data_IF_602948351895
#
_entry.id   IF_602948351895
#
_cell.length_a   1.000
_cell.length_b   1.000
_cell.length_c   1.000
_cell.angle_alpha   90.00
_cell.angle_beta   90.00
_cell.angle_gamma   90.00
#
_symmetry.space_group_name_H-M   'P 1'
#
loop_
_entity.id
_entity.type
_entity.pdbx_description
1 polymer ?
#
# COMPACT_ATOMS: atom_id res chain seq x y z
N UNK A 1 20.75 -51.38 -39.45
CA UNK A 1 20.02 -50.32 -40.24
C UNK A 1 20.79 -49.21 -39.00
N UNK A 2 21.80 -48.60 -39.43
CA UNK A 2 22.95 -47.36 -38.56
C UNK A 2 22.10 -46.30 -39.06
N UNK A 3 21.35 -45.83 -37.79
CA UNK A 3 21.30 -44.86 -37.13
C UNK A 3 22.52 -43.41 -37.42
N UNK A 4 22.39 -42.47 -38.41
CA UNK A 4 23.07 -41.34 -38.41
C UNK A 4 23.41 -40.74 -37.52
N UNK A 5 25.07 -40.39 -37.27
CA UNK A 5 25.01 -39.25 -36.06
C UNK A 5 24.32 -38.22 -36.17
N UNK A 6 24.10 -37.81 -37.11
CA UNK A 6 23.12 -36.45 -37.56
C UNK A 6 21.63 -36.57 -37.55
N UNK A 7 21.49 -37.59 -37.38
CA UNK A 7 19.88 -37.75 -37.02
C UNK A 7 19.30 -37.75 -35.52
N UNK A 8 20.57 -38.60 -34.90
CA UNK A 8 20.59 -38.10 -33.20
C UNK A 8 21.04 -37.05 -32.69
N UNK A 9 21.75 -36.16 -33.50
CA UNK A 9 21.66 -34.89 -32.82
C UNK A 9 20.85 -33.84 -32.96
N UNK A 10 20.17 -34.18 -34.32
CA UNK A 10 19.11 -33.41 -34.84
C UNK A 10 17.47 -33.75 -33.69
N UNK A 11 17.46 -35.42 -33.63
CA UNK A 11 16.39 -35.77 -32.60
C UNK A 11 16.29 -34.84 -30.90
N UNK A 12 17.73 -34.53 -30.56
CA UNK A 12 18.33 -34.50 -28.87
C UNK A 12 17.73 -32.83 -29.01
N UNK A 13 18.28 -31.93 -30.38
CA UNK A 13 17.86 -30.50 -30.25
C UNK A 13 16.12 -30.24 -30.44
N UNK A 14 15.93 -31.05 -31.18
CA UNK A 14 14.39 -30.70 -31.28
C UNK A 14 13.78 -30.97 -30.17
N UNK A 15 14.17 -32.58 -28.84
CA UNK A 15 13.72 -32.88 -27.89
C UNK A 15 14.21 -31.83 -26.47
N UNK A 16 14.98 -31.48 -26.63
CA UNK A 16 15.28 -30.10 -25.78
C UNK A 16 15.06 -28.79 -26.56
N UNK A 17 14.25 -28.41 -27.79
CA UNK A 17 13.38 -26.99 -27.58
C UNK A 17 11.79 -27.64 -27.04
N UNK A 18 11.46 -28.69 -27.48
CA UNK A 18 10.12 -29.35 -26.81
C UNK A 18 10.52 -29.36 -25.41
N UNK A 19 11.14 -29.60 -24.54
CA UNK A 19 11.43 -29.26 -22.98
C UNK A 19 11.84 -28.07 -22.77
N UNK A 20 11.76 -26.68 -23.52
CA UNK A 20 11.95 -25.89 -23.32
C UNK A 20 10.36 -25.00 -23.55
N UNK A 21 9.61 -25.52 -24.17
CA UNK A 21 8.24 -24.94 -24.84
C UNK A 21 7.46 -25.35 -23.15
N UNK A 22 7.93 -26.60 -22.39
CA UNK A 22 6.95 -27.03 -21.39
C UNK A 22 6.53 -25.84 -19.68
N UNK A 23 8.00 -25.16 -19.84
CA UNK A 23 7.70 -24.30 -18.67
C UNK A 23 7.42 -22.65 -18.76
N UNK A 24 6.28 -22.41 -19.63
CA UNK A 24 5.30 -21.38 -19.67
C UNK A 24 4.00 -21.25 -19.48
N UNK A 25 3.71 -22.53 -17.87
CA UNK A 25 2.68 -22.49 -17.29
C UNK A 25 3.08 -21.75 -15.84
N UNK A 26 3.16 -20.50 -16.29
CA UNK A 26 3.41 -19.39 -14.78
C UNK A 26 2.31 -19.53 -14.64
N UNK A 27 1.44 -20.27 -13.79
CA UNK A 27 0.28 -20.03 -12.85
C UNK A 27 -0.25 -18.71 -12.77
N UNK A 28 -0.47 -17.87 -13.80
CA UNK A 28 -1.48 -16.60 -13.58
C UNK A 28 -1.94 -16.30 -11.69
N UNK A 29 -0.91 -15.80 -10.93
CA UNK A 29 -1.86 -16.11 -9.55
C UNK A 29 -3.27 -14.94 -9.96
N UNK A 30 -3.84 -15.62 -9.11
CA UNK A 30 -5.40 -15.53 -9.50
C UNK A 30 -5.96 -14.36 -8.42
N UNK A 31 -5.25 -14.44 -7.72
CA UNK A 31 -5.18 -13.32 -6.31
C UNK A 31 -4.13 -12.47 -5.74
N UNK A 32 -4.55 -11.28 -5.41
CA UNK A 32 -2.91 -11.25 -3.82
C UNK A 32 -2.70 -11.93 -3.02
N UNK A 33 -1.76 -12.83 -2.91
CA UNK A 33 -1.12 -13.55 -1.41
C UNK A 33 -1.33 -12.75 -0.37
N UNK A 34 -1.98 -12.55 0.38
CA UNK A 34 -1.91 -11.58 1.20
C UNK A 34 -1.37 -12.69 2.71
N UNK A 35 -0.49 -12.27 3.30
CA UNK A 35 0.54 -13.12 4.60
C UNK A 35 -0.27 -13.41 5.83
N UNK A 36 -0.32 -14.22 6.38
CA UNK A 36 -0.90 -14.42 7.89
C UNK A 36 0.23 -13.44 8.92
N UNK A 37 1.54 -13.32 8.36
CA UNK A 37 2.55 -12.90 9.36
C UNK A 37 2.31 -11.39 9.76
N UNK A 38 2.93 -11.25 10.89
CA UNK A 38 2.69 -10.14 11.31
C UNK A 38 3.89 -8.95 10.64
N UNK A 39 3.29 -7.93 11.10
CA UNK A 39 4.35 -6.80 9.81
C UNK A 39 5.49 -6.45 10.11
N UNK A 40 6.36 -6.81 11.49
CA UNK A 40 7.53 -7.11 11.63
C UNK A 40 7.90 -8.49 11.21
N UNK A 41 7.24 -9.27 11.10
CA UNK A 41 8.20 -10.23 10.72
C UNK A 41 8.00 -9.81 8.53
N UNK A 42 6.98 -9.34 8.30
CA UNK A 42 6.98 -8.84 6.72
C UNK A 42 8.23 -8.20 6.75
N UNK A 43 7.91 -7.13 7.48
CA UNK A 43 9.64 -5.76 7.34
C UNK A 43 10.59 -7.06 6.51
N UNK A 44 11.05 -7.95 8.16
CA UNK A 44 12.23 -8.57 8.09
C UNK A 44 12.40 -10.01 6.47
N UNK A 45 11.26 -10.06 6.41
CA UNK A 45 11.04 -11.09 4.96
C UNK A 45 11.62 -10.54 4.15
N UNK A 46 10.49 -9.38 3.53
CA UNK A 46 10.87 -7.82 2.42
C UNK A 46 12.34 -7.82 2.49
N UNK A 47 13.13 -7.44 3.93
CA UNK A 47 14.62 -7.11 3.58
C UNK A 47 15.54 -8.24 3.03
N UNK A 48 14.93 -10.11 3.89
CA UNK A 48 15.82 -10.46 3.44
C UNK A 48 15.70 -11.00 1.94
N UNK A 49 14.97 -10.77 0.91
CA UNK A 49 14.15 -10.98 0.03
C UNK A 49 14.03 -10.11 -1.25
N UNK A 50 14.56 -8.63 -0.55
CA UNK A 50 14.71 -7.10 -1.48
C UNK A 50 13.53 -6.80 -1.95
N UNK A 51 12.24 -7.21 -1.63
CA UNK A 51 11.44 -6.87 -1.59
C UNK A 51 10.80 -5.63 -1.18
N UNK A 52 9.17 -5.21 -1.49
CA UNK A 52 9.02 -4.04 -1.04
C UNK A 52 7.69 -4.54 0.18
N UNK A 53 7.08 -4.01 1.56
CA UNK A 53 5.63 -4.14 2.23
C UNK A 53 4.48 -3.30 2.07
N UNK A 54 3.59 -4.44 1.07
CA UNK A 54 2.39 -3.74 1.41
C UNK A 54 1.57 -3.97 2.09
N UNK A 55 1.11 -3.05 2.81
CA UNK A 55 0.28 -3.14 4.19
C UNK A 55 -1.55 -2.59 3.73
N UNK A 56 -2.43 -3.40 3.52
CA UNK A 56 -3.85 -2.97 3.69
C UNK A 56 -4.51 -2.90 5.03
N UNK A 57 -4.89 -1.13 5.47
CA UNK A 57 -5.43 -1.72 6.66
C UNK A 57 -7.12 -1.28 6.40
N UNK A 58 -7.67 -2.50 6.71
CA UNK A 58 -9.13 -2.66 6.45
C UNK A 58 -9.55 -2.68 8.13
N UNK A 59 -11.42 -2.86 8.04
CA UNK A 59 -12.13 -3.24 9.02
C UNK A 59 -13.05 -4.11 8.43
N UNK A 60 -13.76 -4.85 9.00
CA UNK A 60 -14.82 -6.08 8.58
C UNK A 60 -16.26 -5.26 8.00
N UNK A 61 -16.46 -4.39 8.46
CA UNK A 61 -17.35 -3.05 8.18
C UNK A 61 -16.81 -2.35 7.32
N UNK A 62 -15.84 -1.74 6.92
CA UNK A 62 -15.13 -1.08 6.08
C UNK A 62 -15.86 -1.43 4.21
N UNK A 63 -16.88 -0.66 3.76
CA UNK A 63 -17.68 -1.52 3.10
C UNK A 63 -16.40 -0.91 1.15
N UNK A 64 -15.78 0.37 1.56
CA UNK A 64 -14.80 0.63 0.33
C UNK A 64 -14.01 -0.44 0.43
N UNK A 65 -13.04 -0.87 1.64
CA UNK A 65 -12.21 -2.14 2.15
C UNK A 65 -12.63 -3.45 0.96
N UNK A 66 -13.93 -3.64 1.22
CA UNK A 66 -14.67 -4.77 0.51
C UNK A 66 -14.45 -4.39 -0.94
N UNK A 67 -14.72 -3.26 -1.59
CA UNK A 67 -15.21 -2.93 -3.00
C UNK A 67 -13.71 -3.44 -3.87
N UNK A 68 -12.85 -3.10 -3.27
CA UNK A 68 -11.22 -2.91 -3.30
C UNK A 68 -10.73 -4.79 -3.56
N UNK A 69 -11.58 -5.10 -2.66
CA UNK A 69 -11.07 -6.67 -1.98
C UNK A 69 -11.51 -7.22 -3.40
N UNK A 70 -12.61 -6.86 -4.15
CA UNK A 70 -13.77 -7.55 -4.78
C UNK A 70 -13.64 -6.96 -6.09
N UNK A 71 -12.80 -6.05 -6.59
CA UNK A 71 -12.09 -5.64 -7.73
C UNK A 71 -11.03 -5.03 -7.78
N UNK A 72 -10.40 -4.32 -7.61
CA UNK A 72 -8.38 -3.72 -7.02
C UNK A 72 -7.73 -5.04 -6.87
N UNK A 73 -7.81 -5.97 -6.04
CA UNK A 73 -7.22 -6.58 -5.59
C UNK A 73 -7.58 -8.20 -6.37
N UNK A 74 -8.26 -8.61 -6.97
CA UNK A 74 -9.06 -9.32 -7.90
C UNK A 74 -8.74 -9.20 -9.26
N UNK A 75 -7.85 -8.21 -9.38
CA UNK A 75 -7.21 -7.85 -10.39
C UNK A 75 -5.78 -8.30 -10.77
N UNK A 76 -5.96 -9.07 -12.24
CA UNK A 76 -4.72 -10.66 -12.37
C UNK A 76 -3.31 -9.26 -12.55
N UNK A 77 -3.15 -8.61 -12.74
CA UNK A 77 -2.30 -7.14 -12.78
C UNK A 77 -1.45 -7.14 -11.68
N UNK A 78 -2.61 -6.85 -11.01
CA UNK A 78 -2.11 -6.36 -9.32
C UNK A 78 -1.74 -7.64 -8.81
N UNK A 79 -2.44 -8.84 -8.54
CA UNK A 79 -1.88 -10.20 -7.97
C UNK A 79 -0.41 -10.32 -8.22
N UNK A 80 -0.16 -10.17 -9.56
CA UNK A 80 1.20 -10.78 -10.25
C UNK A 80 2.30 -9.84 -10.19
N UNK A 81 2.17 -8.37 -9.77
CA UNK A 81 2.57 -7.67 -9.56
C UNK A 81 3.27 -7.60 -7.81
N UNK A 82 2.24 -7.21 -6.86
CA UNK A 82 2.29 -7.68 -5.54
C UNK A 82 3.04 -9.05 -5.23
N UNK A 83 2.61 -10.16 -5.62
CA UNK A 83 3.03 -11.31 -5.28
C UNK A 83 4.08 -11.96 -5.82
N UNK A 84 4.81 -10.96 -6.84
CA UNK A 84 6.14 -11.20 -7.34
C UNK A 84 7.09 -10.09 -6.54
N UNK A 85 7.02 -8.80 -6.40
CA UNK A 85 7.71 -7.89 -5.85
C UNK A 85 7.37 -7.43 -4.15
N UNK A 86 6.00 -7.70 -3.56
CA UNK A 86 5.64 -7.44 -2.29
C UNK A 86 5.12 -8.71 -1.68
N UNK A 87 5.87 -8.44 -0.25
CA UNK A 87 5.25 -9.06 1.02
C UNK A 87 3.95 -8.04 1.19
N UNK A 88 2.70 -8.89 0.64
CA UNK A 88 1.53 -7.88 0.99
C UNK A 88 0.83 -8.57 2.52
N UNK A 89 0.70 -7.80 3.41
CA UNK A 89 0.03 -8.03 4.57
C UNK A 89 -1.26 -7.65 4.73
N UNK A 90 -2.73 -7.62 5.54
CA UNK A 90 -3.89 -7.11 5.53
C UNK A 90 -3.87 -7.04 7.18
N UNK A 91 -4.23 -5.66 7.72
CA UNK A 91 -4.03 -5.37 9.01
C UNK A 91 -5.72 -4.62 9.33
N UNK A 92 -5.97 -5.58 9.96
CA UNK A 92 -7.42 -5.56 10.39
C UNK A 92 -7.28 -4.61 11.70
N UNK A 93 -7.82 -3.28 11.74
CA UNK A 93 -7.74 -2.26 12.93
C UNK A 93 -8.46 -2.83 13.96
N UNK A 94 -9.62 -3.67 13.68
CA UNK A 94 -10.35 -4.25 14.96
C UNK A 94 -9.48 -4.98 15.59
N UNK A 95 -8.62 -5.83 15.51
CA UNK A 95 -7.90 -6.59 16.36
C UNK A 95 -6.83 -6.03 16.91
N UNK A 96 -6.14 -6.48 18.17
CA UNK A 96 -5.81 -6.04 19.12
C UNK A 96 -4.41 -5.53 18.25
N UNK A 97 -3.34 -6.18 17.33
CA UNK A 97 -2.69 -6.14 16.56
C UNK A 97 -2.66 -4.81 15.55
N UNK A 98 -3.53 -4.66 14.89
CA UNK A 98 -4.01 -3.79 13.89
C UNK A 98 -4.15 -2.57 14.42
N UNK A 99 -4.86 -2.94 15.87
CA UNK A 99 -5.03 -1.40 16.46
C UNK A 99 -3.61 -0.77 16.85
N UNK A 100 -2.43 -1.54 17.32
CA UNK A 100 -1.73 -0.96 17.13
C UNK A 100 -1.02 -0.70 16.10
N UNK A 101 -0.72 -1.39 15.31
CA UNK A 101 -0.46 -0.81 14.03
C UNK A 101 -0.73 0.74 13.45
N UNK A 102 -2.57 0.41 13.59
CA UNK A 102 -3.17 2.08 13.15
C UNK A 102 -2.57 3.07 13.89
N UNK A 103 -2.29 2.82 15.16
CA UNK A 103 -1.70 3.82 15.73
C UNK A 103 -0.42 4.45 15.88
N UNK A 104 0.34 3.01 15.51
CA UNK A 104 2.06 3.65 15.36
C UNK A 104 1.71 3.97 13.69
N UNK A 105 0.76 3.69 12.70
CA UNK A 105 1.32 4.52 11.41
C UNK A 105 0.02 5.80 11.42
N UNK A 106 -0.03 6.07 12.08
CA UNK A 106 -1.29 7.34 12.50
C UNK A 106 -2.76 6.90 11.32
N UNK A 107 -3.06 5.72 11.12
CA UNK A 107 -4.41 5.46 10.19
C UNK A 107 -5.43 5.86 10.95
N UNK A 108 -6.30 7.01 10.37
CA UNK A 108 -7.66 7.69 10.79
C UNK A 108 -8.32 7.29 9.66
N UNK A 109 -8.52 7.03 8.39
CA UNK A 109 -9.53 6.52 7.31
C UNK A 109 -8.87 5.74 6.97
N UNK A 110 -9.60 4.47 6.41
CA UNK A 110 -10.31 3.36 5.52
C UNK A 110 -10.69 2.98 4.32
N UNK A 111 -10.42 2.43 3.21
CA UNK A 111 -8.53 2.22 3.14
C UNK A 111 -7.56 2.77 3.16
N UNK A 112 -6.52 2.41 3.91
CA UNK A 112 -5.69 3.63 4.00
C UNK A 112 -4.35 2.32 3.52
N UNK A 113 -3.83 2.12 2.09
CA UNK A 113 -2.82 1.59 1.69
C UNK A 113 -1.25 2.00 2.45
N UNK A 114 -0.04 1.46 3.14
CA UNK A 114 1.04 1.73 3.17
C UNK A 114 2.07 0.83 2.57
N UNK A 115 3.27 1.61 1.70
CA UNK A 115 4.40 0.62 0.69
C UNK A 115 5.62 1.08 1.86
N UNK A 116 6.07 -0.11 2.13
CA UNK A 116 7.12 0.30 2.83
C UNK A 116 8.50 -0.34 1.63
N UNK A 117 9.35 0.06 1.72
CA UNK A 117 10.78 -0.01 1.56
C UNK A 117 11.06 -1.66 1.96
N UNK A 118 12.43 -2.20 1.47
CA UNK A 118 13.22 -2.99 1.74
C UNK A 118 13.58 -3.37 3.39
N UNK A 119 13.80 -1.65 3.93
CA UNK A 119 14.47 -1.80 5.04
C UNK A 119 12.90 -0.62 5.78
N UNK A 120 11.55 -0.90 5.46
CA UNK A 120 10.84 -0.76 6.43
C UNK A 120 10.38 0.49 6.55
N UNK A 121 11.29 1.47 5.65
CA UNK A 121 10.40 2.80 5.83
C UNK A 121 9.32 3.15 4.68
N UNK A 122 8.61 3.53 5.72
CA UNK A 122 7.20 4.13 4.13
C UNK A 122 7.84 4.98 3.15
N UNK A 123 7.26 4.80 1.87
CA UNK A 123 7.76 5.15 1.31
C UNK A 123 6.76 5.71 -0.30
N UNK A 124 5.27 5.48 0.53
CA UNK A 124 3.86 5.64 0.12
C UNK A 124 2.90 5.63 0.95
N UNK A 125 1.76 6.64 0.93
CA UNK A 125 0.43 6.42 1.54
C UNK A 125 -0.56 6.84 1.12
N UNK A 126 -1.78 5.87 0.54
CA UNK A 126 -3.08 6.13 0.36
C UNK A 126 -4.14 5.89 0.68
N UNK A 127 -4.71 7.09 1.36
CA UNK A 127 -5.94 7.05 2.15
C UNK A 127 -6.63 6.86 1.40
N UNK A 128 -7.52 6.20 0.06
CA UNK A 128 -8.23 6.43 -0.61
C UNK A 128 -8.68 5.05 -1.67
N UNK A 129 -9.75 4.89 -1.96
CA UNK A 129 -10.20 3.69 -2.64
C UNK A 129 -9.30 4.27 -4.08
N UNK A 130 -8.78 2.92 -4.39
CA UNK A 130 -8.16 3.17 -6.01
C UNK A 130 -8.81 2.01 -6.77
N UNK A 131 -8.94 1.90 -8.03
CA UNK A 131 -9.14 1.21 -8.88
C UNK A 131 -7.67 1.00 -9.35
N UNK A 132 -7.56 -0.53 -10.34
CA UNK A 132 -6.10 -1.42 -10.45
C UNK A 132 -5.46 -0.62 -11.43
N UNK A 133 -6.13 -0.01 -12.53
CA UNK A 133 -4.75 0.95 -12.77
C UNK A 133 -4.04 2.13 -12.40
N UNK A 134 -4.47 2.53 -11.24
CA UNK A 134 -4.21 3.49 -10.66
C UNK A 134 -3.25 3.13 -9.38
N UNK A 135 -3.77 1.81 -8.67
CA UNK A 135 -2.45 1.37 -8.39
C UNK A 135 -1.64 0.73 -8.66
N UNK A 136 -1.95 0.17 -9.89
CA UNK A 136 -0.42 -0.55 -10.57
C UNK A 136 0.18 0.56 -10.81
N UNK A 137 0.17 1.63 -11.40
CA UNK A 137 0.84 2.87 -11.56
C UNK A 137 2.23 3.28 -10.32
N UNK A 138 1.21 3.07 -9.33
CA UNK A 138 1.49 3.22 -7.76
C UNK A 138 2.69 2.36 -7.61
N UNK A 139 2.32 1.11 -7.80
CA UNK A 139 3.48 0.07 -7.46
C UNK A 139 4.61 -0.57 -8.11
N UNK A 140 4.32 0.14 -9.69
CA UNK A 140 5.77 0.06 -10.99
C UNK A 140 6.44 1.23 -10.31
N UNK A 141 6.08 2.58 -9.90
CA UNK A 141 7.00 3.77 -9.16
C UNK A 141 7.49 3.28 -8.45
N UNK A 142 7.15 2.78 -7.21
CA UNK A 142 7.70 2.40 -5.88
C UNK A 142 8.34 0.94 -5.95
N UNK A 143 8.48 0.04 -6.94
CA UNK A 143 9.29 -0.92 -7.37
C UNK A 143 10.36 -1.00 -7.98
N UNK A 144 11.45 0.10 -7.65
CA UNK A 144 12.54 0.55 -7.72
C UNK A 144 13.80 -0.01 -7.51
N UNK A 145 14.98 -0.41 -8.05
CA UNK A 145 16.35 -0.83 -7.22
C UNK A 145 16.01 -0.10 -6.05
N UNK A 146 16.20 1.08 -5.93
CA UNK A 146 16.61 1.89 -4.90
C UNK A 146 15.59 1.57 -3.45
N UNK A 147 14.45 0.72 -3.48
CA UNK A 147 13.55 0.19 -2.38
C UNK A 147 13.54 -1.23 -2.16
N UNK A 148 15.29 -1.60 -2.86
CA UNK A 148 14.92 -3.03 -3.00
C UNK A 148 16.27 -3.58 -1.97
N UNK A 149 16.62 -3.23 -1.25
CA UNK A 149 17.98 -3.23 -0.44
C UNK A 149 17.99 -4.61 0.34
N UNK A 150 18.72 -5.29 -0.37
CA UNK A 150 18.97 -7.15 0.35
C UNK A 150 19.76 -6.60 1.44
N UNK A 151 19.72 -6.56 2.62
CA UNK A 151 19.99 -6.48 4.09
C UNK A 151 21.16 -8.21 4.09
N UNK A 152 22.16 -8.41 3.79
CA UNK A 152 22.98 -9.50 4.17
C UNK A 152 23.36 -9.39 5.52
N UNK A 153 22.96 -10.09 6.46
CA UNK A 153 23.13 -10.24 7.68
C UNK A 153 24.42 -10.86 7.72
N UNK A 154 25.91 -10.93 8.16
CA UNK A 154 26.88 -11.99 8.22
C UNK A 154 27.06 -12.29 9.46
N UNK A 155 26.15 -13.38 10.16
CA UNK A 155 26.22 -14.33 11.08
C UNK A 155 27.19 -14.58 12.06
N UNK A 156 28.26 -14.06 10.85
CA UNK A 156 30.47 -14.75 11.37
C UNK A 156 30.53 -13.75 11.50
N UNK A 157 30.10 -12.54 11.71
CA UNK A 157 31.29 -11.33 12.53
C UNK A 157 30.38 -11.51 13.95
N UNK A 158 31.34 -12.06 14.61
CA UNK A 158 30.92 -11.82 16.39
C UNK A 158 31.21 -10.41 16.46
N UNK A 159 30.44 -9.97 16.97
CA UNK A 159 30.96 -8.48 17.81
C UNK A 159 32.08 -8.10 18.17
N UNK A 160 32.80 -7.42 17.53
CA UNK A 160 34.18 -6.91 18.37
C UNK A 160 33.78 -6.29 19.86
N UNK A 161 34.10 -6.85 20.86
CA UNK A 161 34.25 -6.75 21.73
C UNK A 161 34.80 -5.29 22.02
N UNK A 162 34.78 -4.31 22.02
CA UNK A 162 35.16 -2.73 22.46
C UNK A 162 35.35 -2.66 24.13
N UNK A 163 36.81 -3.33 24.35
CA UNK A 163 37.58 -2.82 25.14
C UNK A 163 37.63 -1.54 25.61
N UNK A 164 36.49 -0.87 25.77
CA UNK A 164 36.84 0.55 26.38
C UNK A 164 35.43 1.22 27.18
N UNK A 165 35.65 1.62 28.37
CA UNK A 165 35.01 2.06 29.82
C UNK A 165 34.21 3.11 29.11
N UNK A 166 33.12 3.33 28.40
CA UNK A 166 32.86 4.32 28.07
C UNK A 166 31.54 4.24 28.06
N UNK A 167 29.95 4.42 29.19
CA UNK A 167 28.44 3.99 29.25
C UNK A 167 28.05 4.41 27.86
N UNK A 168 27.88 3.76 26.90
CA UNK A 168 27.33 3.95 25.66
C UNK A 168 25.90 3.20 25.71
N UNK A 169 24.63 3.71 26.33
CA UNK A 169 23.40 3.26 26.22
C UNK A 169 23.42 2.50 25.05
N UNK A 170 23.31 1.53 25.26
CA UNK A 170 22.27 0.19 24.60
C UNK A 170 21.44 1.05 23.48
N UNK A 171 21.25 2.19 22.58
CA UNK A 171 20.80 2.04 22.15
C UNK A 171 19.74 1.06 21.21
N UNK A 172 18.73 0.45 21.83
CA UNK A 172 17.63 -0.40 21.18
C UNK A 172 17.57 0.13 19.56
N UNK A 173 17.90 -0.73 18.36
CA UNK A 173 17.88 -0.48 17.25
C UNK A 173 16.71 -0.26 16.82
N UNK A 174 15.92 0.29 17.28
CA UNK A 174 13.90 0.20 17.12
C UNK A 174 13.41 1.64 17.87
N UNK A 175 14.71 2.15 18.50
CA UNK A 175 14.53 3.42 18.98
C UNK A 175 14.82 4.48 17.83
N UNK A 176 13.65 4.95 17.70
CA UNK A 176 13.91 6.14 16.74
C UNK A 176 14.04 6.81 17.55
N UNK A 177 15.05 7.48 16.88
CA UNK A 177 15.85 8.78 17.98
C UNK A 177 15.34 9.86 17.69
N UNK A 178 15.29 10.53 18.94
CA UNK A 178 14.80 12.26 18.93
C UNK A 178 14.69 13.09 18.01
N UNK A 179 15.68 12.89 17.13
CA UNK A 179 15.77 14.13 16.21
C UNK A 179 15.07 13.03 14.57
N UNK A 180 14.95 12.37 15.18
CA UNK A 180 13.78 11.46 13.52
C UNK A 180 12.67 11.69 14.16
N UNK A 181 12.33 11.45 15.51
CA UNK A 181 10.89 12.24 15.79
C UNK A 181 10.27 13.58 16.15
N UNK A 182 11.75 14.07 16.04
CA UNK A 182 11.37 16.11 15.87
C UNK A 182 11.21 15.93 14.63
N UNK A 183 12.04 14.90 13.08
CA UNK A 183 11.81 15.17 12.06
C UNK A 183 10.41 14.95 11.66
N UNK A 184 9.49 13.96 12.22
CA UNK A 184 8.27 13.27 11.84
C UNK A 184 7.27 14.44 12.77
N UNK A 185 7.32 14.62 13.56
CA UNK A 185 6.57 15.53 14.28
C UNK A 185 6.39 17.66 13.47
N UNK A 186 7.49 17.99 12.76
CA UNK A 186 7.78 18.96 11.96
C UNK A 186 7.04 18.58 10.61
N UNK A 187 6.77 16.94 10.00
CA UNK A 187 5.81 16.64 8.96
C UNK A 187 4.31 16.47 9.52
N UNK A 188 4.37 16.22 11.07
CA UNK A 188 2.76 16.03 11.36
C UNK A 188 2.05 17.69 11.59
N UNK A 189 2.85 18.63 11.42
CA UNK A 189 2.28 20.16 12.00
C UNK A 189 1.06 20.80 10.69
N UNK A 190 1.56 19.46 9.60
CA UNK A 190 0.51 19.85 8.46
C UNK A 190 -0.84 19.30 8.94
N UNK A 191 -1.85 20.23 9.34
CA UNK A 191 -2.98 19.53 9.13
C UNK A 191 -3.51 19.44 7.63
N UNK A 192 -4.00 18.51 7.52
CA UNK A 192 -4.72 18.55 5.71
C UNK A 192 -6.21 18.41 6.41
N UNK A 193 -6.33 19.55 5.74
CA UNK A 193 -8.05 19.98 5.19
C UNK A 193 -8.18 19.36 4.32
N UNK A 194 -9.86 18.76 4.35
CA UNK A 194 -10.24 18.37 3.56
C UNK A 194 -11.62 18.73 3.06
N UNK A 195 -12.34 18.96 1.83
CA UNK A 195 -13.19 18.95 1.75
C UNK A 195 -14.31 18.21 1.25
N UNK A 196 -15.36 18.14 2.61
CA UNK A 196 -16.61 17.60 2.00
C UNK A 196 -17.98 17.40 1.47
N UNK A 197 -18.11 17.17 0.18
CA UNK A 197 -19.15 17.40 -1.25
C UNK A 197 -20.21 16.38 -0.91
N UNK A 198 -20.36 15.61 -0.32
CA UNK A 198 -21.28 14.74 -0.05
C UNK A 198 -21.29 14.07 1.47
N UNK A 199 -22.96 13.59 1.69
CA UNK A 199 -23.07 12.81 2.86
C UNK A 199 -23.99 11.73 2.16
N UNK A 200 -24.13 9.85 2.12
CA UNK A 200 -24.61 9.56 1.39
C UNK A 200 -24.74 7.99 2.89
N UNK A 201 -26.37 7.26 2.54
CA UNK A 201 -26.75 6.38 3.27
C UNK A 201 -26.71 4.95 2.83
N UNK A 202 -26.06 4.90 1.56
CA UNK A 202 -25.76 4.03 0.54
C UNK A 202 -24.76 4.18 -0.31
N UNK A 203 -23.79 3.10 -0.29
CA UNK A 203 -22.45 3.06 -0.40
C UNK A 203 -22.58 3.13 -2.44
N UNK A 204 -23.79 2.65 -2.93
CA UNK A 204 -23.52 2.14 -4.54
C UNK A 204 -24.07 3.90 -4.94
N UNK A 205 -24.71 5.03 -4.28
CA UNK A 205 -24.61 6.18 -4.56
C UNK A 205 -23.66 6.50 -4.48
N UNK A 206 -22.84 6.64 -2.94
CA UNK A 206 -21.47 7.40 -2.89
C UNK A 206 -20.38 6.92 -3.67
N UNK A 207 -20.64 5.83 -4.55
CA UNK A 207 -19.53 5.38 -5.34
C UNK A 207 -20.09 6.27 -6.60
N UNK A 208 -20.91 5.91 -7.31
CA UNK A 208 -21.74 6.83 -8.72
C UNK A 208 -21.22 8.34 -8.34
N UNK A 209 -21.52 9.13 -7.42
CA UNK A 209 -20.38 10.45 -6.84
C UNK A 209 -19.23 10.34 -6.81
N UNK A 210 -18.68 9.69 -6.87
CA UNK A 210 -17.33 9.47 -6.90
C UNK A 210 -16.49 9.31 -7.90
N UNK A 211 -17.51 8.46 -9.03
CA UNK A 211 -17.03 8.55 -10.19
C UNK A 211 -17.08 9.53 -11.09
N UNK A 212 -18.31 10.10 -10.81
CA UNK A 212 -18.80 11.34 -11.42
C UNK A 212 -17.52 12.32 -11.41
N UNK A 213 -17.40 12.43 -9.94
CA UNK A 213 -16.37 13.37 -9.44
C UNK A 213 -15.11 13.36 -9.91
N UNK A 214 -14.69 12.16 -10.05
CA UNK A 214 -13.10 11.80 -10.55
C UNK A 214 -13.24 12.42 -12.28
N UNK A 215 -14.06 12.10 -13.37
CA UNK A 215 -14.38 12.80 -14.13
C UNK A 215 -14.24 14.32 -14.27
N UNK A 216 -14.09 15.12 -12.85
CA UNK A 216 -13.93 16.57 -13.00
C UNK A 216 -13.11 17.09 -12.52
N UNK A 217 -12.40 15.95 -11.50
CA UNK A 217 -11.53 16.95 -10.68
C UNK A 217 -10.27 15.85 -10.51
N UNK A 218 -9.27 16.30 -10.40
CA UNK A 218 -8.03 15.37 -10.26
C UNK A 218 -7.45 15.59 -8.93
N UNK A 219 -7.95 16.09 -8.05
CA UNK A 219 -7.80 16.08 -6.58
C UNK A 219 -8.18 14.46 -5.96
N UNK A 220 -7.51 14.26 -4.98
CA UNK A 220 -7.65 12.92 -4.64
C UNK A 220 -9.18 12.79 -3.70
N UNK A 221 -9.45 12.14 -3.78
CA UNK A 221 -11.31 11.45 -3.38
C UNK A 221 -11.28 10.38 -2.14
N UNK A 222 -11.69 10.93 -1.26
CA UNK A 222 -11.47 9.60 0.07
C UNK A 222 -12.93 9.76 0.40
N UNK A 223 -13.78 8.68 0.80
CA UNK A 223 -14.45 8.03 1.54
C UNK A 223 -14.74 7.68 2.98
N UNK A 224 -14.93 8.55 3.46
CA UNK A 224 -15.40 8.52 5.39
C UNK A 224 -16.51 7.41 5.74
N UNK A 225 -16.38 6.74 6.13
CA UNK A 225 -17.21 6.13 7.10
C UNK A 225 -17.50 6.77 8.40
N UNK A 226 -18.79 7.20 8.55
CA UNK A 226 -19.53 8.19 9.97
C UNK A 226 -20.46 7.24 10.29
N UNK A 227 -20.40 6.94 11.56
CA UNK A 227 -21.50 5.80 12.08
C UNK A 227 -22.13 6.83 13.32
N UNK A 228 -23.31 6.87 13.05
CA UNK A 228 -24.46 7.82 13.85
C UNK A 228 -25.67 6.66 13.98
N UNK A 229 -26.13 6.78 15.18
CA UNK A 229 -27.49 5.98 15.91
C UNK A 229 -27.76 4.66 14.65
N UNK A 230 -26.37 3.83 15.06
CA UNK A 230 -26.35 2.41 14.45
C UNK A 230 -26.46 2.15 12.84
N UNK A 231 -26.24 3.64 12.34
CA UNK A 231 -26.60 3.59 11.01
C UNK A 231 -25.28 3.91 10.04
N UNK A 232 -24.69 3.80 8.62
CA UNK A 232 -23.30 3.99 8.37
C UNK A 232 -23.44 5.29 7.34
N UNK A 233 -22.59 6.52 7.61
CA UNK A 233 -22.76 7.30 6.40
C UNK A 233 -21.81 7.21 5.68
N UNK A 234 -21.57 7.57 4.32
CA UNK A 234 -20.25 7.85 3.79
C UNK A 234 -20.02 9.25 3.41
N UNK A 235 -19.29 9.48 4.29
CA UNK A 235 -18.85 11.03 3.78
C UNK A 235 -17.99 11.17 2.43
N UNK A 236 -17.99 11.21 1.18
CA UNK A 236 -17.00 12.25 0.25
C UNK A 236 -16.13 13.67 0.57
N UNK A 237 -15.21 12.67 0.64
CA UNK A 237 -13.67 14.28 0.63
C UNK A 237 -13.08 14.14 -0.54
N UNK A 238 -12.98 15.64 -0.68
CA UNK A 238 -12.77 16.05 -2.00
C UNK A 238 -11.10 16.88 -1.63
N UNK A 239 -9.95 16.40 -2.24
CA UNK A 239 -8.70 17.23 -1.99
C UNK A 239 -7.93 17.02 -0.73
N UNK A 240 -6.99 17.77 -0.96
CA UNK A 240 -5.79 17.66 0.57
C UNK A 240 -5.46 18.57 0.31
N UNK A 241 -5.66 19.78 1.36
CA UNK A 241 -5.32 20.99 1.89
C UNK A 241 -4.17 21.33 2.69
N UNK A 242 -3.45 21.89 2.73
CA UNK A 242 -2.24 22.47 3.50
C UNK A 242 -2.89 23.56 4.58
N UNK A 243 -3.68 24.63 3.68
CA UNK A 243 -4.54 25.21 4.84
C UNK A 243 -5.73 25.70 4.93
N UNK A 244 -6.58 26.09 5.75
CA UNK A 244 -8.39 26.05 5.82
C UNK A 244 -8.19 27.22 5.18
N UNK A 245 -7.31 28.42 4.34
CA UNK A 245 -7.85 29.09 3.60
C UNK A 245 -7.45 28.70 2.06
N UNK A 246 -6.84 27.88 1.59
CA UNK A 246 -6.57 27.29 0.73
C UNK A 246 -8.21 26.08 0.71
N UNK A 247 -8.39 25.36 1.52
CA UNK A 247 -9.52 24.48 1.41
C UNK A 247 -10.53 25.49 1.48
N UNK A 248 -11.39 26.51 1.72
CA UNK A 248 -12.44 27.56 1.84
C UNK A 248 -12.64 27.90 0.54
N UNK A 249 -11.30 28.40 -0.15
CA UNK A 249 -11.02 29.06 -1.47
C UNK A 249 -11.54 27.89 -2.56
N UNK A 250 -11.25 26.69 -2.27
CA UNK A 250 -11.90 25.14 -3.21
C UNK A 250 -13.44 25.27 -2.96
N UNK A 251 -13.72 25.01 -1.75
CA UNK A 251 -15.08 25.45 -1.38
C UNK A 251 -15.84 26.40 -2.52
N UNK A 252 -15.75 27.17 -2.23
CA UNK A 252 -15.82 29.06 -3.31
C UNK A 252 -15.94 28.66 -4.45
N UNK A 253 -14.89 27.53 -5.55
CA UNK A 253 -14.80 27.23 -6.73
C UNK A 253 -15.75 26.19 -7.03
N UNK A 254 -16.28 25.14 -5.92
CA UNK A 254 -16.85 24.21 -6.12
C UNK A 254 -18.17 24.58 -6.67
N UNK A 255 -18.45 25.54 -5.36
CA UNK A 255 -19.99 26.35 -5.43
C UNK A 255 -20.39 27.46 -6.79
N UNK A 256 -18.83 27.82 -7.03
CA UNK A 256 -19.61 28.87 -8.13
C UNK A 256 -19.36 28.39 -9.88
N UNK A 257 -18.49 27.53 -9.63
CA UNK A 257 -18.32 26.86 -11.34
C UNK A 257 -18.73 25.08 -11.29
N UNK A 258 -19.02 24.81 -10.07
CA UNK A 258 -19.69 22.81 -10.31
C UNK A 258 -21.01 23.44 -9.87
N UNK A 259 -21.69 24.07 -9.30
CA UNK A 259 -22.73 24.10 -8.05
C UNK A 259 -22.49 22.96 -6.96
N UNK A 260 -21.47 22.22 -6.72
CA UNK A 260 -21.19 21.74 -5.71
C UNK A 260 -21.07 22.39 -4.11
N UNK A 261 -22.44 22.13 -3.09
CA UNK A 261 -22.11 22.92 -1.60
C UNK A 261 -21.07 21.50 -1.36
N UNK A 262 -20.46 22.45 -0.51
CA UNK A 262 -19.20 22.02 0.10
C UNK A 262 -18.79 22.37 1.62
N UNK A 263 -17.96 21.85 2.39
CA UNK A 263 -17.73 22.34 3.89
C UNK A 263 -16.09 21.90 4.15
N UNK A 264 -15.54 22.50 4.72
CA UNK A 264 -14.16 22.50 5.24
C UNK A 264 -14.48 21.20 6.41
N UNK A 265 -13.24 20.55 6.15
CA UNK A 265 -13.75 19.17 7.62
C UNK A 265 -11.75 18.75 7.79
#
# INVERSE_FOLDING_TARGET
MKISRKEITLSVILFAFLLSAFNANANDPKFVNFTDINVEEAIAQASAEGKLVFMDFYASWCTPCKWMEKTTFSDKRIATTLNANFISVKVNIDDVEGFQMKNKYEVNYLPTILILNSEGKMVERIEQTMVADELLGILDLHNSPENRVIIKHDFNKSPKRINGSEDVEEEDPWTISQNDYRRYTEIEEKRNYRVQVGVFDDYSQAQKEVIKLRETFMEPIVVLNDFRNDKVFFKIMLGQFQSLHEADSFCKILKTNFSIDAIVN
#
